data_IF_071351107845
#
_entry.id   IF_071351107845
#
_cell.length_a   1.000
_cell.length_b   1.000
_cell.length_c   1.000
_cell.angle_alpha   90.00
_cell.angle_beta   90.00
_cell.angle_gamma   90.00
#
_symmetry.space_group_name_H-M   'P 1'
#
loop_
_entity.id
_entity.type
_entity.pdbx_description
1 polymer ?
#
# COMPACT_ATOMS: atom_id res chain seq x y z
N UNK A 1 42.38 4.66 -37.50
CA UNK A 1 41.34 5.83 -37.82
C UNK A 1 39.84 5.20 -37.45
N UNK A 2 39.60 4.87 -36.07
CA UNK A 2 38.42 4.70 -35.78
C UNK A 2 37.27 4.95 -35.80
N UNK A 3 36.20 4.59 -35.95
CA UNK A 3 34.68 5.79 -36.03
C UNK A 3 33.53 4.35 -35.49
N UNK A 4 33.21 4.58 -33.96
CA UNK A 4 31.74 4.76 -33.61
C UNK A 4 31.16 3.28 -33.63
N UNK A 5 30.93 2.33 -32.76
CA UNK A 5 29.81 1.44 -32.18
C UNK A 5 29.00 2.35 -31.50
N UNK A 6 27.58 2.23 -32.07
CA UNK A 6 26.78 3.09 -31.47
C UNK A 6 25.83 1.83 -30.41
N UNK A 7 26.39 1.35 -29.56
CA UNK A 7 25.56 0.78 -28.21
C UNK A 7 23.98 1.59 -28.20
N UNK A 8 22.88 0.95 -28.82
CA UNK A 8 22.12 1.32 -28.85
C UNK A 8 21.32 1.20 -26.83
N UNK A 9 21.62 2.20 -26.49
CA UNK A 9 21.08 2.20 -25.27
C UNK A 9 19.33 1.54 -24.59
N UNK A 10 20.19 0.69 -23.82
CA UNK A 10 18.23 -0.13 -23.54
C UNK A 10 17.50 1.17 -22.92
N UNK A 11 16.68 1.61 -23.12
CA UNK A 11 15.86 2.18 -22.73
C UNK A 11 15.06 1.78 -21.52
N UNK A 12 15.33 2.40 -20.23
CA UNK A 12 15.29 2.25 -19.10
C UNK A 12 13.53 2.28 -19.09
N UNK A 13 12.93 1.23 -18.82
CA UNK A 13 11.19 1.45 -18.43
C UNK A 13 11.12 2.65 -17.19
N UNK A 14 10.33 3.30 -18.04
CA UNK A 14 10.17 4.82 -16.69
C UNK A 14 9.05 3.75 -15.83
N UNK A 15 9.64 3.37 -14.47
CA UNK A 15 8.70 2.89 -13.55
C UNK A 15 7.42 3.39 -13.38
N UNK A 16 6.28 2.91 -14.10
CA UNK A 16 5.30 3.48 -13.48
C UNK A 16 4.80 3.29 -12.20
N UNK A 17 4.07 4.86 -11.24
CA UNK A 17 4.50 4.63 -9.77
C UNK A 17 3.16 3.92 -9.36
N UNK A 18 3.41 2.36 -10.06
CA UNK A 18 2.43 1.11 -9.91
C UNK A 18 3.33 -0.18 -9.63
N UNK A 19 4.57 0.37 -10.54
CA UNK A 19 5.56 -0.33 -10.31
C UNK A 19 6.84 -0.26 -9.09
N UNK A 20 6.51 0.01 -8.18
CA UNK A 20 7.30 0.69 -7.01
C UNK A 20 7.29 -0.68 -6.43
N UNK A 21 8.36 -1.43 -6.05
CA UNK A 21 8.92 -2.44 -5.23
C UNK A 21 8.28 -2.13 -3.28
N UNK A 22 7.98 -2.58 -2.27
CA UNK A 22 7.78 -2.58 -1.51
C UNK A 22 8.68 -1.93 -0.83
N UNK A 23 8.76 -0.87 -0.21
CA UNK A 23 9.81 0.27 0.67
C UNK A 23 10.00 -0.04 1.73
N UNK A 24 11.19 0.30 2.63
CA UNK A 24 10.77 -0.19 4.17
C UNK A 24 10.31 0.68 4.90
N UNK A 25 10.22 2.03 3.81
CA UNK A 25 9.91 3.21 4.44
C UNK A 25 7.95 3.09 4.47
N UNK A 26 7.64 2.24 3.35
CA UNK A 26 5.83 1.79 3.45
C UNK A 26 5.21 0.71 4.42
N UNK A 27 6.48 0.44 5.05
CA UNK A 27 6.14 -0.78 6.35
C UNK A 27 6.42 0.24 7.69
N UNK A 28 7.09 1.21 7.84
CA UNK A 28 7.45 2.08 8.60
C UNK A 28 6.26 2.49 8.96
N UNK A 29 5.74 3.10 7.80
CA UNK A 29 4.64 4.46 7.79
C UNK A 29 3.19 3.63 8.45
N UNK A 30 3.11 2.06 7.86
CA UNK A 30 1.99 1.17 8.58
C UNK A 30 2.28 0.92 9.73
N UNK A 31 3.44 0.78 10.57
CA UNK A 31 3.68 0.46 11.91
C UNK A 31 3.68 1.45 12.73
N UNK A 32 3.89 3.19 11.98
CA UNK A 32 3.41 3.82 12.66
C UNK A 32 2.12 4.23 12.85
N UNK A 33 1.48 3.94 11.97
CA UNK A 33 -0.40 3.99 11.99
C UNK A 33 -1.03 3.90 12.80
N UNK A 34 -0.15 2.16 13.01
CA UNK A 34 -1.10 1.43 13.88
C UNK A 34 -0.42 2.13 15.18
N UNK A 35 0.73 2.74 15.49
CA UNK A 35 0.83 2.84 16.75
C UNK A 35 0.74 3.91 17.37
N UNK A 36 0.18 5.13 16.31
CA UNK A 36 -0.60 6.17 16.71
C UNK A 36 -1.64 6.04 16.27
N UNK A 37 -3.04 5.04 15.98
CA UNK A 37 -4.15 5.12 16.42
C UNK A 37 -4.81 4.00 16.79
N UNK A 38 -5.74 4.15 17.08
CA UNK A 38 -6.71 3.06 17.48
C UNK A 38 -7.59 2.53 17.22
N UNK A 39 -7.71 1.15 17.56
CA UNK A 39 -8.82 0.67 16.47
C UNK A 39 -8.38 0.16 14.99
N UNK A 40 -7.29 -0.28 15.07
CA UNK A 40 -6.90 -0.24 13.34
C UNK A 40 -7.36 -1.43 13.14
N UNK A 41 -7.62 -1.84 11.81
CA UNK A 41 -7.87 -3.14 10.90
C UNK A 41 -6.81 -2.64 9.51
N UNK A 42 -6.79 -3.60 9.19
CA UNK A 42 -5.33 -4.11 8.03
C UNK A 42 -6.36 -4.88 6.50
N UNK A 43 -6.83 -3.92 5.69
CA UNK A 43 -7.29 -4.29 4.65
C UNK A 43 -6.35 -4.96 3.57
N UNK A 44 -5.88 -6.80 3.63
CA UNK A 44 -5.02 -6.72 2.23
C UNK A 44 -5.79 -6.95 1.09
N UNK A 45 -5.34 -5.67 -0.20
CA UNK A 45 -5.20 -5.69 -1.34
C UNK A 45 -4.34 -7.22 -1.86
N UNK A 46 -4.65 -8.34 -2.52
CA UNK A 46 -3.50 -9.38 -3.09
C UNK A 46 -3.27 -8.60 -4.35
N UNK A 47 -1.88 -8.94 -4.57
CA UNK A 47 -1.05 -8.72 -5.92
C UNK A 47 -1.85 -9.27 -7.10
N UNK A 48 -2.59 -8.10 -7.82
CA UNK A 48 -2.85 -8.57 -9.43
C UNK A 48 -2.00 -8.55 -10.30
N UNK A 49 -2.22 -8.83 -11.43
CA UNK A 49 -1.18 -8.85 -12.36
C UNK A 49 -0.95 -7.24 -13.16
N UNK A 50 -0.93 -6.22 -12.51
CA UNK A 50 -0.79 -4.96 -12.67
C UNK A 50 -0.44 -4.10 -11.43
N UNK A 51 -0.29 -4.85 -10.01
CA UNK A 51 -0.06 -4.20 -8.65
C UNK A 51 0.39 -4.76 -7.93
N UNK A 52 1.52 -4.86 -7.28
CA UNK A 52 1.53 -5.46 -6.01
C UNK A 52 0.94 -5.88 -5.20
N UNK A 53 1.01 -6.79 -4.03
CA UNK A 53 0.04 -7.23 -2.57
C UNK A 53 0.25 -5.49 -1.89
N UNK A 54 -0.45 -4.94 -1.73
CA UNK A 54 -0.85 -3.52 -0.91
C UNK A 54 -2.03 -4.14 0.47
N UNK A 55 -1.52 -2.72 1.47
CA UNK A 55 -2.62 -2.56 2.70
C UNK A 55 -3.39 -1.56 2.67
N UNK A 56 -4.50 -1.58 3.15
CA UNK A 56 -5.12 -0.22 3.69
C UNK A 56 -5.03 -0.41 4.96
N UNK A 57 -4.44 0.20 6.11
CA UNK A 57 -4.90 0.31 7.21
C UNK A 57 -5.82 1.62 7.52
N UNK A 58 -6.72 1.14 8.12
CA UNK A 58 -7.88 1.75 8.67
C UNK A 58 -8.36 2.32 9.97
N UNK A 59 -8.15 3.10 11.14
CA UNK A 59 -8.36 3.39 12.02
C UNK A 59 -10.02 3.46 12.50
N UNK A 60 -10.46 3.63 13.88
CA UNK A 60 -11.79 3.62 14.29
C UNK A 60 -12.29 4.60 13.67
N UNK A 61 -12.07 5.66 13.56
CA UNK A 61 -12.60 7.31 12.90
C UNK A 61 -12.59 6.76 11.46
N UNK A 62 -11.98 5.95 10.80
CA UNK A 62 -12.29 6.10 9.37
C UNK A 62 -11.05 6.58 8.51
N UNK A 63 -10.33 7.62 9.18
CA UNK A 63 -8.54 7.58 9.07
C UNK A 63 -7.95 6.15 8.35
N UNK A 64 -7.56 6.47 7.14
CA UNK A 64 -6.82 5.16 6.40
C UNK A 64 -5.29 5.81 5.54
N UNK A 65 -4.73 4.86 5.76
CA UNK A 65 -3.07 5.21 4.57
C UNK A 65 -3.52 4.01 3.88
N UNK A 66 -2.64 3.57 2.82
CA UNK A 66 -2.65 2.49 1.45
C UNK A 66 -1.21 2.07 1.61
N UNK A 67 -0.35 1.28 1.69
CA UNK A 67 0.86 1.17 1.31
C UNK A 67 1.15 -0.05 0.90
N UNK A 68 2.06 -0.28 0.40
CA UNK A 68 2.73 -1.98 -0.18
C UNK A 68 3.18 -2.34 0.90
N UNK A 69 2.77 -3.68 0.88
CA UNK A 69 3.91 -4.16 1.64
C UNK A 69 4.44 -5.86 0.87
N UNK A 70 4.56 -5.78 -0.43
CA UNK A 70 5.54 -6.77 -1.27
C UNK A 70 4.86 -7.96 -1.25
N UNK A 71 4.61 -8.49 -0.39
CA UNK A 71 3.78 -10.13 0.02
C UNK A 71 2.63 -10.01 0.31
N UNK A 72 1.70 -11.05 0.78
CA UNK A 72 0.88 -11.59 1.23
C UNK A 72 1.45 -11.76 3.03
N UNK A 73 2.03 -12.37 3.23
CA UNK A 73 3.33 -13.06 4.40
C UNK A 73 3.64 -11.67 4.98
N UNK A 74 3.92 -10.58 4.35
CA UNK A 74 4.60 -9.39 4.93
C UNK A 74 3.53 -8.88 5.80
N UNK A 75 2.43 -8.69 4.92
CA UNK A 75 1.51 -8.24 5.33
C UNK A 75 0.56 -9.21 7.45
N UNK A 76 0.34 -10.25 6.77
CA UNK A 76 0.46 -11.21 7.58
C UNK A 76 1.45 -11.17 8.93
N UNK A 77 2.17 -10.93 8.79
CA UNK A 77 3.72 -11.07 9.75
C UNK A 77 2.79 -9.01 10.50
N UNK A 78 3.46 -8.18 10.01
CA UNK A 78 2.77 -7.26 10.72
C UNK A 78 1.51 -6.83 11.06
N UNK A 79 0.46 -7.01 10.87
CA UNK A 79 -0.65 -7.09 11.90
C UNK A 79 -0.74 -8.50 13.00
N UNK A 80 0.27 -9.55 12.66
CA UNK A 80 0.40 -10.29 14.24
C UNK A 80 1.17 -9.70 14.94
N UNK A 81 2.42 -9.08 14.72
CA UNK A 81 3.14 -8.56 15.31
C UNK A 81 2.33 -7.19 16.07
N UNK A 82 1.22 -6.28 15.38
CA UNK A 82 0.73 -5.45 16.19
C UNK A 82 -0.84 -5.92 16.64
N UNK A 83 -1.01 -6.98 16.79
CA UNK A 83 -2.13 -7.55 16.92
C UNK A 83 -3.56 -7.09 16.21
N UNK A 84 -3.47 -6.54 15.15
CA UNK A 84 -4.15 -6.15 14.23
C UNK A 84 -4.78 -7.04 13.75
N UNK A 85 -6.45 -6.62 13.42
CA UNK A 85 -7.03 -7.92 12.10
C UNK A 85 -6.74 -7.70 11.19
N UNK A 86 -6.55 -8.81 10.19
CA UNK A 86 -6.28 -8.53 8.96
C UNK A 86 -7.17 -9.25 7.79
N UNK A 87 -7.65 -8.59 6.77
CA UNK A 87 -9.23 -8.59 6.51
C UNK A 87 -8.56 -8.79 4.73
N UNK A 88 -9.23 -9.48 4.10
CA UNK A 88 -9.35 -9.79 2.45
C UNK A 88 -9.97 -8.16 1.86
N UNK A 89 -10.00 -7.51 1.53
CA UNK A 89 -10.64 -6.37 0.52
C UNK A 89 -11.94 -6.95 -0.02
N UNK A 90 -11.16 -8.27 -0.96
CA UNK A 90 -12.09 -8.35 -2.21
C UNK A 90 -13.25 -9.48 -1.75
N UNK A 91 -13.35 -9.86 -0.03
CA UNK A 91 -13.84 -10.54 0.15
C UNK A 91 -14.55 -9.84 1.56
N UNK A 92 -14.37 -9.15 1.81
CA UNK A 92 -15.25 -8.30 3.42
C UNK A 92 -15.74 -6.69 2.78
N UNK A 93 -14.95 -6.39 1.34
CA UNK A 93 -14.97 -4.84 1.40
C UNK A 93 -14.36 -4.10 2.22
N UNK A 94 -14.67 -2.67 2.21
CA UNK A 94 -14.34 -1.44 2.60
C UNK A 94 -15.28 -1.33 3.94
N UNK A 95 -14.47 -1.00 5.09
CA UNK A 95 -15.77 -0.47 6.62
C UNK A 95 -16.65 0.83 5.76
N UNK A 96 -17.39 0.91 6.51
CA UNK A 96 -18.06 2.12 5.82
C UNK A 96 -17.75 3.52 6.85
N UNK A 97 -17.08 3.28 7.77
CA UNK A 97 -16.12 4.41 8.57
C UNK A 97 -15.54 5.24 7.30
N UNK A 98 -14.74 4.43 6.69
CA UNK A 98 -13.75 4.97 5.37
C UNK A 98 -14.23 5.78 4.54
N UNK A 99 -15.38 5.23 4.00
CA UNK A 99 -16.64 5.94 3.27
C UNK A 99 -17.19 7.46 3.59
N UNK A 100 -17.17 7.30 4.58
CA UNK A 100 -17.71 8.70 5.83
C UNK A 100 -16.36 9.59 6.37
N UNK A 101 -15.56 8.81 6.43
CA UNK A 101 -14.00 9.91 6.46
C UNK A 101 -13.70 10.41 4.94
N UNK A 102 -13.98 9.93 3.62
CA UNK A 102 -13.79 9.80 2.44
C UNK A 102 -14.63 10.71 1.81
N UNK A 103 -15.54 11.24 2.50
CA UNK A 103 -16.86 12.45 2.13
C UNK A 103 -16.40 13.70 3.19
N UNK A 104 -16.21 13.15 4.18
CA UNK A 104 -15.63 14.43 5.05
C UNK A 104 -14.22 15.14 4.63
N UNK A 105 -13.40 14.14 3.98
CA UNK A 105 -11.61 14.46 3.56
C UNK A 105 -11.92 14.87 2.14
N UNK A 106 -12.48 15.09 1.14
CA UNK A 106 -12.68 15.20 -0.42
C UNK A 106 -11.00 15.66 -0.76
N UNK A 107 -10.56 16.19 -0.13
CA UNK A 107 -9.12 16.97 -0.65
C UNK A 107 -7.95 15.71 -0.32
N UNK A 108 -8.51 14.61 0.67
CA UNK A 108 -7.47 13.94 0.46
C UNK A 108 -7.81 12.87 -0.57
N UNK A 109 -8.71 12.68 -1.59
CA UNK A 109 -8.95 11.85 -2.93
C UNK A 109 -7.90 12.61 -4.13
N UNK A 110 -7.56 13.51 -3.69
CA UNK A 110 -6.57 13.94 -4.83
C UNK A 110 -5.63 14.51 -4.90
N UNK A 111 -4.69 13.44 -3.95
CA UNK A 111 -3.23 13.21 -3.82
C UNK A 111 -2.82 11.95 -4.45
#
# INVERSE_FOLDING_TARGET
MGWFSRRSRAAVPTPTKLDREATREDLAALEEFVTSRQGVEFYLEPETTATDTTVVAIAHDGEWIRRRTGSPQVAAKLAGRHAVPLYEAAKTGYPERMRVWNRAHPERRMR
#
